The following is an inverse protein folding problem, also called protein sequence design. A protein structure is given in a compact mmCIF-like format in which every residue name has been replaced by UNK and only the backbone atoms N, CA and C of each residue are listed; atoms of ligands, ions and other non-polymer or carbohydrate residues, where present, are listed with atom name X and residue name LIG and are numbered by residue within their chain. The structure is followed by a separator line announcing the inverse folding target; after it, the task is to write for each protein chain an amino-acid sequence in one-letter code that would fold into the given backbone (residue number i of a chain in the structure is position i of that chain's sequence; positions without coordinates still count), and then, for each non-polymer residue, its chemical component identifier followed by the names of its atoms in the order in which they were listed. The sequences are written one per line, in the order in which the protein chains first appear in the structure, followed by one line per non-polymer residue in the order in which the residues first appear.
data_IF_067013077562
#
_entry.id   IF_067013077562
#
_cell.length_a   1.000
_cell.length_b   1.000
_cell.length_c   1.000
_cell.angle_alpha   90.00
_cell.angle_beta   90.00
_cell.angle_gamma   90.00
#
_symmetry.space_group_name_H-M   'P 1'
#
loop_
_entity.id
_entity.type
_entity.pdbx_description
1 polymer ?
#
# COMPACT_ATOMS: atom_id res chain seq x y z
N UNK A 1 -21.10 -47.46 32.58
CA UNK A 1 -21.22 -45.88 31.08
C UNK A 1 -19.97 -45.73 31.46
N UNK A 2 -19.03 -45.85 30.41
CA UNK A 2 -17.71 -44.98 30.02
C UNK A 2 -18.42 -43.52 29.85
N UNK A 3 -18.13 -42.30 30.75
CA UNK A 3 -18.41 -41.01 30.93
C UNK A 3 -17.74 -40.52 29.43
N UNK A 4 -19.14 -39.83 28.55
CA UNK A 4 -18.41 -38.63 27.65
C UNK A 4 -17.19 -37.89 27.83
N UNK A 5 -16.57 -37.97 29.05
CA UNK A 5 -15.29 -37.03 29.15
C UNK A 5 -13.89 -37.74 28.91
N UNK A 6 -14.13 -39.22 28.67
CA UNK A 6 -12.89 -39.95 28.32
C UNK A 6 -12.62 -39.53 26.63
N UNK A 7 -13.57 -39.31 25.69
CA UNK A 7 -13.38 -39.27 24.19
C UNK A 7 -12.96 -38.02 24.01
N UNK A 8 -12.93 -36.66 24.86
CA UNK A 8 -12.11 -35.37 24.77
C UNK A 8 -10.80 -34.68 25.22
N UNK A 9 -10.21 -36.38 25.64
CA UNK A 9 -8.83 -36.33 26.06
C UNK A 9 -8.02 -37.02 25.49
N UNK A 10 -8.83 -38.07 24.39
CA UNK A 10 -7.34 -38.54 23.47
C UNK A 10 -7.26 -37.98 22.24
N UNK A 11 -8.01 -36.30 21.72
CA UNK A 11 -7.60 -35.81 20.39
C UNK A 11 -6.56 -34.61 20.95
N UNK A 12 -5.22 -34.95 20.55
CA UNK A 12 -4.35 -34.77 20.25
C UNK A 12 -3.97 -33.57 18.85
N UNK A 13 -4.53 -32.36 19.85
CA UNK A 13 -4.42 -31.51 18.24
C UNK A 13 -3.01 -31.21 17.69
N UNK A 14 -2.63 -31.39 16.45
CA UNK A 14 -1.77 -31.09 15.87
C UNK A 14 -1.44 -30.01 15.28
N UNK A 15 -1.12 -28.60 15.68
CA UNK A 15 -0.57 -27.78 15.18
C UNK A 15 0.90 -27.91 14.55
N UNK A 16 0.11 -27.48 13.14
CA UNK A 16 1.47 -27.14 11.91
C UNK A 16 1.44 -25.21 11.77
N UNK A 17 2.46 -24.86 12.09
CA UNK A 17 2.57 -23.52 11.37
C UNK A 17 3.15 -23.78 10.22
N UNK A 18 2.82 -22.92 9.20
CA UNK A 18 3.22 -22.75 7.70
C UNK A 18 4.53 -22.21 7.51
N UNK A 19 5.59 -22.68 6.72
CA UNK A 19 6.89 -22.02 6.45
C UNK A 19 6.78 -20.54 6.22
N UNK A 20 5.63 -19.62 5.72
CA UNK A 20 5.59 -19.15 5.41
C UNK A 20 4.35 -18.04 6.64
N UNK A 21 4.63 -18.76 7.40
CA UNK A 21 3.79 -17.65 8.07
C UNK A 21 4.08 -16.51 8.73
N UNK A 22 3.28 -15.35 8.58
CA UNK A 22 3.93 -14.22 8.88
C UNK A 22 3.68 -12.92 8.25
N UNK A 23 4.20 -11.52 8.47
CA UNK A 23 4.50 -10.39 7.00
C UNK A 23 5.20 -10.71 5.93
N UNK A 24 5.14 -10.48 5.24
CA UNK A 24 5.40 -10.20 3.56
C UNK A 24 6.67 -9.53 3.92
N UNK A 25 7.78 -9.57 2.91
CA UNK A 25 8.70 -8.62 3.07
C UNK A 25 8.81 -6.99 3.05
N UNK A 26 7.58 -6.63 2.21
CA UNK A 26 7.56 -5.18 2.36
C UNK A 26 6.61 -4.60 4.14
N UNK A 27 6.08 -5.13 4.20
CA UNK A 27 5.40 -4.87 5.36
C UNK A 27 6.30 -5.24 6.70
N UNK A 28 6.97 -6.27 6.33
CA UNK A 28 8.05 -6.73 7.82
C UNK A 28 8.92 -5.15 7.49
N UNK A 29 9.37 -5.12 6.83
CA UNK A 29 10.28 -3.84 6.59
C UNK A 29 9.78 -2.71 7.30
N UNK A 30 8.26 -2.32 6.91
CA UNK A 30 7.81 -0.94 7.19
C UNK A 30 7.42 -0.84 9.07
N UNK A 31 7.12 -2.06 9.27
CA UNK A 31 6.49 -2.61 10.96
C UNK A 31 8.23 -2.39 11.49
N UNK A 32 9.23 -3.01 11.20
CA UNK A 32 10.55 -3.16 11.86
C UNK A 32 11.23 -1.53 12.31
N UNK A 33 10.83 -0.41 10.77
CA UNK A 33 10.90 0.57 10.41
C UNK A 33 10.42 1.48 11.81
N UNK A 34 9.27 1.57 11.90
CA UNK A 34 8.66 2.11 13.10
C UNK A 34 9.09 1.50 14.23
N UNK A 35 9.09 0.25 15.01
CA UNK A 35 9.14 0.10 15.75
C UNK A 35 11.08 0.16 15.80
N UNK A 36 12.06 0.60 15.66
CA UNK A 36 13.48 1.04 15.47
C UNK A 36 13.02 2.50 15.86
N UNK A 37 12.60 3.32 15.16
CA UNK A 37 11.92 4.45 14.87
C UNK A 37 11.40 5.00 16.52
N UNK A 38 10.48 4.44 16.89
CA UNK A 38 9.85 3.83 18.11
C UNK A 38 10.94 4.57 19.59
N UNK A 39 11.72 3.00 19.35
CA UNK A 39 12.88 2.79 20.30
C UNK A 39 14.36 3.98 20.24
N UNK A 40 14.52 4.21 19.49
CA UNK A 40 15.60 4.71 19.35
C UNK A 40 15.63 6.32 18.80
N UNK A 41 14.33 7.29 18.54
CA UNK A 41 13.87 8.48 18.17
C UNK A 41 13.74 9.02 19.48
N UNK A 42 15.10 10.33 19.00
CA UNK A 42 14.95 11.56 20.48
C UNK A 42 13.28 12.11 20.21
N UNK A 43 13.07 12.30 19.39
CA UNK A 43 11.73 13.42 18.46
C UNK A 43 10.78 12.38 18.47
N UNK A 44 9.36 13.17 18.67
CA UNK A 44 8.38 12.71 18.05
C UNK A 44 8.38 11.99 16.85
N UNK A 45 7.80 10.54 16.54
CA UNK A 45 7.30 9.90 15.98
C UNK A 45 5.51 9.25 15.24
N UNK A 46 5.86 10.06 14.36
CA UNK A 46 4.41 9.79 13.33
C UNK A 46 4.65 8.58 12.40
N UNK A 47 3.61 7.86 11.87
CA UNK A 47 2.85 7.36 11.00
C UNK A 47 1.95 8.06 9.93
N UNK A 48 2.14 8.30 8.56
CA UNK A 48 0.81 8.93 7.88
C UNK A 48 -0.03 7.78 6.97
N UNK A 49 -1.20 7.87 8.13
CA UNK A 49 -2.16 6.67 8.05
C UNK A 49 -1.26 5.66 9.05
N UNK A 50 -2.27 4.17 9.04
CA UNK A 50 -1.39 3.15 9.68
C UNK A 50 -0.57 2.46 9.38
N UNK A 51 0.55 1.84 9.50
CA UNK A 51 1.75 1.23 9.01
C UNK A 51 1.30 0.17 7.84
N UNK A 52 0.32 -0.53 9.02
CA UNK A 52 -0.56 -1.92 8.23
C UNK A 52 -1.85 -1.87 8.73
N UNK A 53 -2.56 -2.56 8.08
CA UNK A 53 -3.93 -2.99 8.80
C UNK A 53 -4.11 -4.04 9.66
N UNK A 54 -3.35 -3.81 10.55
CA UNK A 54 -3.36 -4.66 11.61
C UNK A 54 -3.70 -3.76 13.24
N UNK A 55 -5.09 -4.07 13.24
CA UNK A 55 -5.44 -2.88 14.76
C UNK A 55 -4.12 -3.09 16.26
N UNK A 56 -3.74 -4.14 16.56
CA UNK A 56 -3.04 -4.65 17.56
C UNK A 56 -1.35 -3.90 17.25
N UNK A 57 -0.87 -4.44 16.09
CA UNK A 57 0.47 -3.25 15.86
C UNK A 57 0.28 -2.29 16.28
N UNK A 58 -1.08 -1.21 15.30
CA UNK A 58 -1.20 0.13 15.42
C UNK A 58 -1.27 0.96 17.03
N UNK A 59 -2.10 -0.06 18.14
CA UNK A 59 -2.25 0.06 19.33
C UNK A 59 -1.01 -0.03 19.93
N UNK A 60 -0.02 -1.27 19.63
CA UNK A 60 1.33 -1.06 20.49
C UNK A 60 2.28 -0.16 19.74
N UNK A 61 2.05 0.46 19.00
CA UNK A 61 2.80 1.51 18.24
C UNK A 61 2.41 2.90 19.34
N UNK A 62 1.04 2.73 19.34
CA UNK A 62 0.76 4.40 19.99
C UNK A 62 0.77 4.37 21.52
N UNK A 63 0.80 2.74 22.13
CA UNK A 63 1.25 2.86 23.48
C UNK A 63 2.93 3.28 23.42
N UNK A 64 3.85 2.83 22.47
CA UNK A 64 4.96 3.33 22.68
C UNK A 64 5.58 4.62 22.05
N UNK A 65 4.60 5.29 22.07
CA UNK A 65 4.44 6.88 21.37
C UNK A 65 4.72 7.56 20.32
N UNK A 66 4.13 6.32 19.56
CA UNK A 66 3.77 6.59 17.74
C UNK A 66 2.27 7.14 17.44
N UNK A 67 2.37 8.43 16.85
CA UNK A 67 1.09 8.63 16.51
C UNK A 67 0.54 8.68 15.04
N UNK A 68 -0.34 8.47 14.76
CA UNK A 68 -1.38 8.10 13.49
C UNK A 68 -1.57 9.44 13.17
N UNK A 69 -0.96 10.08 12.25
CA UNK A 69 -1.87 11.05 10.95
C UNK A 69 -2.32 11.18 10.01
N UNK A 70 -3.75 11.40 9.90
CA UNK A 70 -4.69 11.02 8.84
C UNK A 70 -4.91 11.59 7.32
N UNK A 71 -4.59 13.06 7.58
CA UNK A 71 -4.20 14.08 6.97
C UNK A 71 -3.02 15.13 6.83
N UNK A 72 -3.31 15.68 5.82
CA UNK A 72 -1.46 16.50 5.77
C UNK A 72 -1.93 18.11 6.91
N UNK A 73 -2.97 18.82 6.84
CA UNK A 73 -3.38 19.65 7.65
C UNK A 73 -3.46 19.32 8.98
N UNK A 74 -3.10 17.89 9.54
CA UNK A 74 -2.50 17.84 10.91
C UNK A 74 -1.20 17.65 10.85
N UNK A 75 -0.43 17.79 10.46
CA UNK A 75 0.98 18.26 10.31
C UNK A 75 1.26 19.54 10.97
N UNK A 76 0.25 20.71 10.54
CA UNK A 76 0.89 22.08 10.71
C UNK A 76 0.59 22.50 12.10
N UNK A 77 0.17 21.70 13.25
CA UNK A 77 -0.18 21.82 14.51
C UNK A 77 0.77 20.68 15.38
N UNK A 78 1.48 20.14 14.74
CA UNK A 78 2.28 18.94 15.37
C UNK A 78 3.43 19.35 15.77
N UNK A 79 4.08 18.64 17.04
CA UNK A 79 6.25 19.14 17.03
C UNK A 79 6.72 18.18 15.78
N UNK A 80 7.76 19.30 15.23
CA UNK A 80 8.22 18.33 14.42
C UNK A 80 9.12 17.46 14.98
N UNK A 81 9.21 16.25 13.81
CA UNK A 81 9.96 15.05 14.22
C UNK A 81 9.73 14.04 13.06
N UNK A 82 9.69 12.62 13.60
CA UNK A 82 9.83 12.06 12.55
C UNK A 82 8.37 11.56 12.20
N UNK A 83 8.28 11.47 10.19
CA UNK A 83 6.82 11.11 9.66
C UNK A 83 7.08 9.98 8.80
N UNK A 84 6.39 8.47 9.18
CA UNK A 84 6.83 7.29 8.43
C UNK A 84 6.08 7.37 7.19
N UNK A 85 5.94 6.66 6.28
CA UNK A 85 4.83 6.71 5.18
C UNK A 85 4.84 5.25 5.11
N UNK A 86 3.45 4.62 5.39
CA UNK A 86 3.05 3.32 5.11
C UNK A 86 3.33 2.16 4.11
N UNK A 87 3.46 1.44 4.14
CA UNK A 87 3.61 0.01 2.92
C UNK A 87 3.11 0.62 2.07
N UNK A 88 1.96 1.10 1.33
CA UNK A 88 0.85 1.44 0.28
C UNK A 88 1.73 2.49 -0.10
N UNK A 89 2.38 3.28 0.39
CA UNK A 89 3.01 4.28 -0.45
C UNK A 89 1.78 5.34 -0.17
N UNK A 90 1.96 6.51 -0.75
CA UNK A 90 1.50 8.01 -0.96
C UNK A 90 1.69 8.56 -1.76
N UNK A 91 0.36 9.77 -2.61
CA UNK A 91 0.87 10.50 -3.95
C UNK A 91 2.38 11.65 -3.42
N UNK A 92 2.61 11.89 -4.72
CA UNK A 92 3.72 12.99 -4.51
C UNK A 92 3.42 13.97 -3.76
N UNK A 93 2.61 14.55 -3.76
CA UNK A 93 2.17 15.75 -3.25
C UNK A 93 2.16 15.61 -1.49
N UNK A 94 1.57 14.54 -1.65
CA UNK A 94 1.56 14.25 -0.06
C UNK A 94 3.19 14.03 0.73
N UNK A 95 3.76 13.31 0.18
CA UNK A 95 5.40 13.54 -0.31
C UNK A 95 5.99 14.48 0.00
N UNK A 96 5.59 15.94 -0.88
CA UNK A 96 6.44 17.26 -0.98
C UNK A 96 5.96 17.80 0.16
N UNK A 97 4.52 17.88 0.73
CA UNK A 97 3.95 18.31 1.38
C UNK A 97 4.58 18.44 2.72
N UNK A 98 4.66 17.08 3.35
CA UNK A 98 5.43 16.58 4.41
C UNK A 98 6.98 17.37 4.96
N UNK A 99 7.48 16.70 3.83
CA UNK A 99 8.86 17.99 3.75
C UNK A 99 8.77 19.35 3.58
N UNK A 100 7.98 20.17 2.90
CA UNK A 100 8.01 21.22 3.39
C UNK A 100 7.33 21.74 5.06
N UNK A 101 6.65 21.11 5.18
CA UNK A 101 6.15 21.21 6.79
C UNK A 101 7.17 21.10 7.67
N UNK A 102 8.77 20.51 7.25
CA UNK A 102 9.94 20.59 7.95
C UNK A 102 9.98 18.96 8.49
N UNK A 103 9.14 17.99 8.32
CA UNK A 103 9.53 16.45 8.70
C UNK A 103 10.15 15.89 8.31
N UNK A 104 11.01 15.30 9.06
CA UNK A 104 12.17 14.27 8.63
C UNK A 104 11.11 12.56 8.29
N UNK A 105 11.13 12.70 6.66
CA UNK A 105 10.07 11.86 6.00
C UNK A 105 11.34 10.55 6.01
N UNK A 106 10.54 9.37 6.28
CA UNK A 106 10.80 8.35 6.47
C UNK A 106 9.85 7.08 5.19
N UNK A 107 10.50 6.99 4.34
CA UNK A 107 9.85 6.16 3.28
C UNK A 107 9.65 4.69 3.37
N UNK A 108 8.54 3.60 4.32
CA UNK A 108 8.35 2.73 4.34
C UNK A 108 7.67 2.05 3.01
N UNK A 109 7.13 2.61 2.40
CA UNK A 109 6.65 2.65 1.35
C UNK A 109 6.91 0.72 0.49
N UNK A 110 6.22 0.14 -0.04
CA UNK A 110 6.93 -1.38 -0.14
C UNK A 110 7.61 -1.27 -1.51
N UNK A 111 9.56 -2.16 -1.79
CA UNK A 111 9.53 -1.60 -3.20
C UNK A 111 8.90 -2.05 -4.18
N UNK A 112 8.11 -2.94 -4.47
CA UNK A 112 7.08 -3.26 -5.56
C UNK A 112 6.21 -2.09 -5.40
N UNK A 113 5.75 -1.33 -4.62
CA UNK A 113 4.86 -0.17 -4.94
C UNK A 113 5.52 0.77 -5.48
N UNK A 114 6.82 1.33 -4.85
CA UNK A 114 7.83 2.18 -5.36
C UNK A 114 8.21 2.18 -6.68
N UNK A 115 8.08 0.78 -7.46
CA UNK A 115 8.70 0.63 -8.74
C UNK A 115 7.01 0.78 -9.42
N UNK A 116 6.01 0.52 -8.78
CA UNK A 116 5.18 0.72 -9.31
C UNK A 116 4.88 2.40 -9.73
N UNK A 117 5.20 3.16 -8.83
CA UNK A 117 5.47 4.75 -9.00
C UNK A 117 6.11 5.51 -10.30
N UNK A 118 7.02 4.42 -9.49
CA UNK A 118 8.01 5.28 -10.97
C UNK A 118 7.55 4.65 -12.32
N UNK A 119 7.27 3.62 -12.51
CA UNK A 119 6.48 3.22 -13.82
C UNK A 119 5.27 3.79 -14.18
N UNK A 120 4.34 4.38 -13.49
CA UNK A 120 3.40 5.54 -14.27
C UNK A 120 3.68 6.81 -13.80
N UNK A 121 5.08 7.50 -13.24
CA UNK A 121 5.38 8.61 -13.09
C UNK A 121 6.08 8.27 -14.86
N UNK A 122 6.83 7.60 -15.04
CA UNK A 122 7.68 7.59 -16.15
C UNK A 122 7.06 8.11 -17.34
N UNK A 123 5.84 6.23 -17.77
CA UNK A 123 5.28 6.65 -18.73
C UNK A 123 4.17 7.73 -18.58
N UNK A 124 3.62 8.24 -18.18
CA UNK A 124 2.74 9.51 -18.40
C UNK A 124 3.25 10.35 -18.78
N UNK A 125 4.36 11.26 -18.08
CA UNK A 125 5.46 11.64 -18.91
C UNK A 125 5.75 11.65 -20.49
N UNK A 126 6.09 10.25 -20.69
CA UNK A 126 5.98 9.63 -21.97
C UNK A 126 4.52 9.83 -22.93
N UNK A 127 3.68 10.34 -22.74
CA UNK A 127 2.27 10.12 -23.23
C UNK A 127 1.41 9.13 -23.28
N UNK A 128 2.32 7.98 -22.47
CA UNK A 128 1.43 6.83 -22.10
C UNK A 128 -0.41 7.19 -21.29
N UNK A 129 -1.27 6.43 -21.97
CA UNK A 129 -2.55 6.59 -20.88
C UNK A 129 -2.26 5.36 -19.68
N UNK A 130 -2.45 6.10 -18.45
CA UNK A 130 -2.05 5.15 -17.47
C UNK A 130 -3.37 4.41 -17.01
N UNK A 131 -3.51 2.77 -16.98
CA UNK A 131 -4.64 2.16 -16.23
C UNK A 131 -3.65 1.02 -15.67
N UNK A 132 -4.59 1.43 -14.33
CA UNK A 132 -4.34 0.63 -13.21
C UNK A 132 -5.66 -0.19 -12.46
N UNK A 133 -5.01 -1.56 -13.24
CA UNK A 133 -5.80 -2.56 -12.34
C UNK A 133 -6.20 -3.04 -11.49
N UNK A 134 -7.04 -2.10 -9.55
CA UNK A 134 -7.27 -2.22 -8.68
C UNK A 134 -8.36 -1.38 -8.37
N UNK A 135 -8.74 -1.44 -7.14
CA UNK A 135 -9.39 -0.76 -6.62
C UNK A 135 -9.32 0.74 -6.20
N UNK A 136 -9.82 1.74 -6.78
CA UNK A 136 -9.84 3.05 -6.83
C UNK A 136 -9.64 3.73 -5.58
N UNK A 137 -10.48 3.64 -4.27
CA UNK A 137 -10.70 3.55 -2.79
C UNK A 137 -8.99 3.17 -2.00
N UNK A 138 -8.76 2.10 -2.46
CA UNK A 138 -7.76 1.91 -1.66
C UNK A 138 -6.61 2.59 -2.07
N UNK A 139 -5.77 2.32 -0.53
CA UNK A 139 -4.60 3.41 -0.13
C UNK A 139 -3.45 2.89 -1.13
N UNK A 140 -3.43 2.10 -1.83
CA UNK A 140 -2.21 1.80 -2.94
C UNK A 140 -2.35 2.29 -4.26
N UNK A 141 -3.76 2.16 -4.23
CA UNK A 141 -4.02 2.67 -6.07
C UNK A 141 -4.22 4.38 -5.64
N UNK A 142 -4.58 4.80 -4.97
CA UNK A 142 -4.82 6.50 -4.22
C UNK A 142 -3.41 6.90 -4.57
N UNK A 143 -1.91 6.29 -3.87
CA UNK A 143 -0.77 6.71 -3.54
C UNK A 143 -0.84 6.65 -5.72
N UNK A 144 -0.61 5.16 -6.34
CA UNK A 144 -0.16 4.80 -7.92
C UNK A 144 -0.53 6.45 -8.24
N UNK A 145 -1.91 6.81 -8.67
CA UNK A 145 -2.53 7.80 -8.74
C UNK A 145 -2.30 9.42 -8.81
N UNK A 146 -1.90 9.63 -7.74
CA UNK A 146 -0.61 10.54 -7.25
C UNK A 146 0.59 10.65 -8.23
N UNK A 147 0.89 9.74 -8.51
CA UNK A 147 2.52 9.82 -9.45
C UNK A 147 2.03 9.83 -11.01
N UNK A 148 0.71 9.53 -11.25
CA UNK A 148 0.61 10.24 -12.62
C UNK A 148 1.22 11.99 -12.89
N UNK A 149 1.55 12.06 -14.01
CA UNK A 149 1.81 13.56 -14.87
C UNK A 149 1.31 13.98 -16.30
N UNK A 150 0.94 14.89 -16.28
CA UNK A 150 0.11 15.24 -17.66
C UNK A 150 -0.94 14.31 -18.41
N UNK A 151 -1.02 13.38 -17.76
CA UNK A 151 -2.23 12.26 -19.23
C UNK A 151 -3.26 11.68 -17.90
N UNK A 152 -4.01 11.45 -18.41
CA UNK A 152 -5.66 10.85 -17.96
C UNK A 152 -4.93 9.41 -17.61
N UNK A 153 -5.54 8.87 -16.41
CA UNK A 153 -4.69 8.02 -15.18
C UNK A 153 -6.33 7.33 -15.42
N UNK A 154 -6.47 6.08 -15.62
CA UNK A 154 -8.25 5.04 -15.16
C UNK A 154 -7.85 4.01 -14.12
N UNK A 155 -9.03 3.64 -13.58
CA UNK A 155 -8.70 2.06 -12.74
C UNK A 155 -9.83 1.45 -13.14
N UNK A 156 -9.73 0.28 -13.07
CA UNK A 156 -9.86 -0.76 -13.74
C UNK A 156 -10.29 -1.82 -12.65
N UNK A 157 -11.44 -2.64 -12.63
CA UNK A 157 -11.48 -4.10 -11.97
C UNK A 157 -11.91 -5.25 -13.00
N UNK A 158 -12.68 -4.85 -13.61
CA UNK A 158 -13.38 -5.87 -14.36
C UNK A 158 -13.03 -5.57 -16.37
N UNK A 159 -13.24 -6.64 -17.07
CA UNK A 159 -13.16 -6.66 -18.29
C UNK A 159 -14.63 -5.37 -19.07
N UNK A 160 -15.83 -5.38 -18.33
CA UNK A 160 -16.24 -4.27 -18.85
C UNK A 160 -16.07 -3.19 -18.43
N UNK A 161 -14.87 -2.72 -17.52
CA UNK A 161 -14.54 -1.53 -16.92
C UNK A 161 -13.67 -0.99 -18.56
N UNK A 162 -12.80 -1.97 -18.84
CA UNK A 162 -12.00 -1.61 -20.09
C UNK A 162 -12.72 -1.50 -21.61
N UNK A 163 -13.73 -1.98 -21.18
CA UNK A 163 -14.64 -1.81 -22.76
C UNK A 163 -14.92 -0.35 -23.09
N UNK A 164 -15.18 0.03 -21.94
CA UNK A 164 -15.89 1.75 -21.12
C UNK A 164 -14.71 2.81 -21.35
N UNK A 165 -13.61 2.48 -21.25
CA UNK A 165 -12.25 3.07 -21.48
C UNK A 165 -12.67 4.19 -22.73
N UNK A 166 -12.37 5.33 -22.75
CA UNK A 166 -11.66 6.47 -24.18
C UNK A 166 -10.36 6.48 -24.45
N UNK A 167 -10.35 4.69 -24.82
CA UNK A 167 -9.00 4.51 -25.47
C UNK A 167 -9.14 4.44 -27.21
N UNK A 168 -8.08 5.34 -27.63
CA UNK A 168 -8.32 5.14 -29.18
C UNK A 168 -7.53 4.07 -29.81
N UNK A 169 -7.73 3.58 -31.09
CA UNK A 169 -7.04 2.82 -31.80
C UNK A 169 -5.27 3.41 -32.13
N UNK A 170 -4.01 3.06 -31.71
CA UNK A 170 -2.87 3.54 -31.53
C UNK A 170 -2.41 4.03 -30.45
N UNK A 171 -3.19 4.64 -29.54
CA UNK A 171 -2.88 5.28 -28.32
C UNK A 171 -1.95 4.27 -27.58
N UNK A 172 -0.76 4.79 -27.06
CA UNK A 172 0.15 4.07 -26.00
C UNK A 172 -0.75 3.94 -24.52
N UNK A 173 -0.31 2.67 -24.44
CA UNK A 173 -1.68 2.44 -22.49
C UNK A 173 -0.18 1.71 -21.81
N UNK A 174 -0.32 2.28 -20.37
CA UNK A 174 0.78 1.80 -19.40
C UNK A 174 -0.18 0.68 -18.70
N UNK A 175 -0.30 -0.34 -18.42
CA UNK A 175 -1.03 -1.45 -17.48
C UNK A 175 -0.50 -1.34 -16.35
N UNK A 176 -0.49 -1.02 -15.04
CA UNK A 176 -0.32 -1.26 -13.70
C UNK A 176 -1.38 -2.15 -13.18
N UNK A 177 -0.96 -2.96 -12.38
CA UNK A 177 -1.65 -3.42 -11.00
C UNK A 177 -1.20 -3.30 -9.74
N UNK A 178 -2.73 -3.45 -8.24
CA UNK A 178 -2.18 -3.13 -7.46
C UNK A 178 -1.43 -4.44 -6.42
N UNK A 179 -0.98 -4.13 -6.03
CA UNK A 179 -0.02 -5.78 -5.76
C UNK A 179 -0.39 -6.67 -5.08
N UNK A 180 -2.00 -6.75 -4.57
CA UNK A 180 -2.91 -7.76 -4.29
C UNK A 180 -3.58 -7.85 -5.50
N UNK A 181 -3.64 -7.54 -6.65
CA UNK A 181 -4.75 -7.58 -7.66
C UNK A 181 -4.43 -8.97 -8.37
N UNK A 182 -5.38 -9.87 -8.24
CA UNK A 182 -5.33 -11.79 -8.84
C UNK A 182 -4.46 -11.35 -10.49
N UNK A 183 -3.65 -12.18 -10.59
CA UNK A 183 -2.96 -12.37 -11.09
C UNK A 183 -3.77 -12.73 -12.73
N UNK A 184 -4.41 -13.76 -12.33
CA UNK A 184 -4.84 -14.39 -13.99
C UNK A 184 -5.87 -12.73 -14.46
N UNK A 185 -6.98 -12.82 -13.81
CA UNK A 185 -7.82 -11.27 -13.95
C UNK A 185 -7.02 -10.37 -14.63
N UNK A 186 -5.68 -9.95 -13.73
CA UNK A 186 -4.52 -9.52 -14.56
C UNK A 186 -3.96 -9.18 -15.88
N UNK A 187 -4.06 -10.86 -16.13
CA UNK A 187 -3.29 -11.37 -17.82
C UNK A 187 -4.70 -11.25 -18.55
N UNK A 188 -5.88 -11.67 -18.21
CA UNK A 188 -7.16 -11.29 -19.11
C UNK A 188 -7.26 -9.64 -19.47
N UNK A 189 -6.87 -8.89 -18.78
CA UNK A 189 -7.16 -7.30 -18.94
C UNK A 189 -5.95 -6.98 -19.65
N UNK A 190 -5.17 -7.76 -20.11
CA UNK A 190 -3.74 -7.32 -20.69
C UNK A 190 -3.92 -8.05 -21.89
N UNK A 191 -4.63 -9.06 -22.33
CA UNK A 191 -5.23 -9.32 -23.31
C UNK A 191 -6.52 -9.02 -24.01
N UNK A 192 -7.32 -7.90 -23.42
CA UNK A 192 -8.22 -7.29 -23.80
C UNK A 192 -7.74 -6.16 -24.30
N UNK A 193 -6.66 -5.23 -23.91
CA UNK A 193 -6.26 -3.72 -24.21
C UNK A 193 -5.24 -4.29 -25.14
N UNK A 194 -4.93 -5.05 -25.56
CA UNK A 194 -3.88 -5.73 -26.70
C UNK A 194 -4.80 -5.74 -28.07
N UNK A 195 -6.33 -6.04 -27.81
CA UNK A 195 -7.01 -5.96 -28.89
C UNK A 195 -7.82 -5.21 -29.08
N UNK A 196 -7.74 -3.70 -28.30
CA UNK A 196 -8.23 -2.48 -28.24
C UNK A 196 -7.36 -1.38 -29.17
#
# INVERSE_FOLDING_TARGET
SRGLGDVYKRQKMKLTIAKSAGYCFGVKRAVNMVYQEAEEAKVPVYTYGPIIHNEEVVRDLKQRGVHVVRELKELENLPKGKIIIRSHGISRREHEAMKACGFEVLDATCPFVLKIHRLVEKYSKEGYRIVIAGNEHHPEVEGILGWVEGQPAYTVTSQEDIEKLPLKEGEKVCLVAQTTFNYNKFQDLVEIIKKK
#
